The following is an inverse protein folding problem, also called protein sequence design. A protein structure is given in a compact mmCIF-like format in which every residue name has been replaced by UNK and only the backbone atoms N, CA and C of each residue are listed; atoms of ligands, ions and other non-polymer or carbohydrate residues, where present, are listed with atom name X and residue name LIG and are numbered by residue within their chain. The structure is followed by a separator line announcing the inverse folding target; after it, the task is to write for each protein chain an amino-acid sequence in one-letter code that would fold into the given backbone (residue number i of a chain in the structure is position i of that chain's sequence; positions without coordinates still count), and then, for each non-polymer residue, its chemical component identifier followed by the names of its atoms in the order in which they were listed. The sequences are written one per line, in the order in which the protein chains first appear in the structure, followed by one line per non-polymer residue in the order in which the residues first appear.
data_IF_766895446123
#
_entry.id   IF_766895446123
#
_cell.length_a   1.000
_cell.length_b   1.000
_cell.length_c   1.000
_cell.angle_alpha   90.00
_cell.angle_beta   90.00
_cell.angle_gamma   90.00
#
_symmetry.space_group_name_H-M   'P 1'
#
loop_
_entity.id
_entity.type
_entity.pdbx_description
1 polymer ?
#
# COMPACT_ATOMS: atom_id res chain seq x y z
N UNK A 1 -19.37 3.72 109.06
CA UNK A 1 -19.95 3.15 107.88
C UNK A 1 -20.04 3.84 106.62
N UNK A 2 -19.28 4.26 105.79
CA UNK A 2 -19.25 5.13 104.76
C UNK A 2 -19.30 4.52 103.27
N UNK A 3 -20.19 4.43 102.75
CA UNK A 3 -20.28 3.92 101.36
C UNK A 3 -19.99 4.95 100.51
N UNK A 4 -18.76 4.77 99.92
CA UNK A 4 -18.16 5.33 98.77
C UNK A 4 -19.46 4.64 97.40
N UNK A 5 -19.63 6.05 97.06
CA UNK A 5 -20.35 5.85 95.85
C UNK A 5 -19.58 6.29 94.88
N UNK A 6 -18.98 5.07 94.04
CA UNK A 6 -18.36 5.42 92.55
C UNK A 6 -18.94 5.64 91.50
N UNK A 7 -18.88 7.10 91.41
CA UNK A 7 -19.99 7.92 89.89
C UNK A 7 -19.07 7.19 88.73
N UNK A 8 -20.22 6.13 87.99
CA UNK A 8 -19.13 5.29 86.66
C UNK A 8 -19.60 7.38 85.84
N UNK A 9 -18.43 7.53 85.53
CA UNK A 9 -18.82 8.52 84.50
C UNK A 9 -19.22 8.02 83.19
N UNK A 10 -20.10 8.64 83.04
CA UNK A 10 -20.71 7.91 81.13
C UNK A 10 -20.21 8.34 80.17
N UNK A 11 -19.05 7.84 80.26
CA UNK A 11 -17.92 8.19 78.73
C UNK A 11 -18.52 7.27 77.71
N UNK A 12 -19.33 6.60 78.00
CA UNK A 12 -20.19 5.84 76.50
C UNK A 12 -20.59 6.02 75.73
N UNK A 13 -21.59 6.89 75.67
CA UNK A 13 -22.35 7.68 74.78
C UNK A 13 -21.64 8.69 73.88
N UNK A 14 -20.12 9.42 73.90
CA UNK A 14 -19.68 9.78 72.84
C UNK A 14 -18.87 8.84 72.32
N UNK A 15 -18.36 7.98 72.71
CA UNK A 15 -17.32 7.06 72.32
C UNK A 15 -18.52 6.41 71.25
N UNK A 16 -19.57 5.75 71.67
CA UNK A 16 -20.55 4.68 71.01
C UNK A 16 -20.98 5.96 69.14
N UNK A 17 -21.02 7.29 69.51
CA UNK A 17 -21.34 7.68 68.54
C UNK A 17 -20.10 7.93 67.68
N UNK A 18 -19.00 8.34 68.31
CA UNK A 18 -17.50 7.94 67.38
C UNK A 18 -17.66 6.92 66.73
N UNK A 19 -17.55 6.15 67.04
CA UNK A 19 -17.47 4.52 66.74
C UNK A 19 -18.54 4.52 65.42
N UNK A 20 -19.70 4.70 65.72
CA UNK A 20 -20.95 4.58 64.58
C UNK A 20 -20.79 5.75 63.92
N UNK A 21 -20.43 7.02 63.45
CA UNK A 21 -19.27 7.57 62.66
C UNK A 21 -18.43 6.93 61.86
N UNK A 22 -17.70 6.65 62.56
CA UNK A 22 -16.21 5.80 62.06
C UNK A 22 -17.21 4.86 60.92
N UNK A 23 -17.99 3.94 61.76
CA UNK A 23 -18.01 2.54 61.03
C UNK A 23 -19.14 3.02 59.70
N UNK A 24 -20.21 4.32 59.92
CA UNK A 24 -20.95 4.59 58.40
C UNK A 24 -20.35 5.27 57.31
N UNK A 25 -18.84 5.77 57.95
CA UNK A 25 -17.89 6.70 56.92
C UNK A 25 -17.39 4.62 56.33
N UNK A 26 -16.69 4.01 57.01
CA UNK A 26 -16.28 3.27 56.35
C UNK A 26 -16.94 2.35 55.63
N UNK A 27 -18.32 2.33 56.21
CA UNK A 27 -19.33 1.77 54.82
C UNK A 27 -19.46 2.38 53.92
N UNK A 28 -19.35 3.72 53.83
CA UNK A 28 -19.74 4.57 52.40
C UNK A 28 -18.48 4.32 51.63
N UNK A 29 -17.06 4.44 52.23
CA UNK A 29 -15.89 4.71 51.97
C UNK A 29 -15.90 3.08 50.73
N UNK A 30 -16.77 2.21 51.79
CA UNK A 30 -16.78 0.80 50.59
C UNK A 30 -17.46 0.69 49.43
N UNK A 31 -18.72 1.30 49.88
CA UNK A 31 -20.03 1.10 48.99
C UNK A 31 -18.98 2.07 47.44
N UNK A 32 -18.61 3.37 47.77
CA UNK A 32 -17.79 4.16 47.26
C UNK A 32 -16.21 3.50 46.33
N UNK A 33 -15.85 2.32 47.05
CA UNK A 33 -15.01 1.78 46.46
C UNK A 33 -15.40 0.58 45.01
N UNK A 34 -16.83 0.13 45.81
CA UNK A 34 -16.90 -0.81 44.67
C UNK A 34 -17.50 0.20 44.23
N UNK A 35 -18.53 0.64 43.54
CA UNK A 35 -18.89 1.85 42.35
C UNK A 35 -17.50 2.11 41.13
N UNK A 36 -16.68 2.73 42.37
CA UNK A 36 -15.38 3.04 41.47
C UNK A 36 -14.74 1.84 40.61
N UNK A 37 -15.21 0.31 41.07
CA UNK A 37 -14.44 -0.95 40.82
C UNK A 37 -15.55 -0.99 39.34
N UNK A 38 -17.24 -1.19 39.51
CA UNK A 38 -18.17 -1.19 38.48
C UNK A 38 -17.88 -0.32 37.38
N UNK A 39 -17.26 0.86 38.13
CA UNK A 39 -16.92 2.36 36.68
C UNK A 39 -16.14 1.92 35.62
N UNK A 40 -14.49 1.02 36.45
CA UNK A 40 -14.22 0.42 35.92
C UNK A 40 -14.17 -0.36 34.94
N UNK A 41 -14.90 -1.64 35.48
CA UNK A 41 -15.02 -2.52 34.57
C UNK A 41 -15.97 -2.17 33.69
N UNK A 42 -16.67 -1.06 33.68
CA UNK A 42 -17.74 -1.35 32.72
C UNK A 42 -17.07 -0.36 31.71
N UNK A 43 -15.76 0.66 31.84
CA UNK A 43 -15.32 1.55 30.42
C UNK A 43 -14.22 0.28 29.69
N UNK A 44 -13.56 -0.71 30.70
CA UNK A 44 -12.71 -1.52 30.46
C UNK A 44 -13.49 -2.53 29.31
N UNK A 45 -15.13 -2.64 29.74
CA UNK A 45 -15.91 -3.77 28.88
C UNK A 45 -15.63 -3.01 27.69
N UNK A 46 -16.21 -1.63 27.36
CA UNK A 46 -16.78 -0.83 26.64
C UNK A 46 -15.55 -0.59 25.48
N UNK A 47 -14.60 -0.19 26.11
CA UNK A 47 -13.08 0.00 25.07
C UNK A 47 -12.64 -1.43 24.57
N UNK A 48 -13.11 -2.29 25.10
CA UNK A 48 -12.33 -3.71 24.48
C UNK A 48 -13.45 -4.33 23.53
N UNK A 49 -14.82 -4.09 23.65
CA UNK A 49 -16.10 -4.05 22.95
C UNK A 49 -15.67 -3.01 21.26
N UNK A 50 -15.49 -1.79 21.52
CA UNK A 50 -14.90 -0.66 20.69
C UNK A 50 -13.60 -1.05 19.86
N UNK A 51 -12.56 -1.62 20.42
CA UNK A 51 -11.63 -2.36 19.63
C UNK A 51 -12.11 -3.61 18.62
N UNK A 52 -12.58 -4.85 19.43
CA UNK A 52 -13.66 -5.72 18.82
C UNK A 52 -14.17 -5.23 17.10
N UNK A 53 -15.43 -4.54 17.73
CA UNK A 53 -15.55 -3.81 16.82
C UNK A 53 -15.10 -2.74 15.75
N UNK A 54 -13.51 -1.93 15.94
CA UNK A 54 -12.83 -1.77 14.40
C UNK A 54 -12.33 -2.74 14.09
N UNK A 55 -12.00 -4.10 14.80
CA UNK A 55 -11.17 -5.13 13.97
C UNK A 55 -12.40 -5.75 13.02
N UNK A 56 -13.47 -5.78 13.33
CA UNK A 56 -14.87 -6.67 12.93
C UNK A 56 -15.01 -6.01 11.72
N UNK A 57 -15.13 -4.34 11.46
CA UNK A 57 -15.22 -3.90 10.46
C UNK A 57 -13.83 -3.39 9.57
N UNK A 58 -12.87 -3.75 10.15
CA UNK A 58 -11.80 -3.93 8.85
C UNK A 58 -11.69 -5.49 8.39
N UNK A 59 -12.07 -6.79 8.93
CA UNK A 59 -12.49 -7.70 8.66
C UNK A 59 -13.46 -8.23 7.52
N UNK A 60 -14.62 -7.13 7.59
CA UNK A 60 -16.14 -6.99 6.80
C UNK A 60 -15.51 -6.27 5.76
N UNK A 61 -14.54 -5.06 6.00
CA UNK A 61 -14.51 -4.73 4.39
C UNK A 61 -13.51 -5.04 3.72
N UNK A 62 -12.83 -6.17 3.95
CA UNK A 62 -11.83 -7.29 3.49
C UNK A 62 -13.04 -8.33 2.48
N UNK A 63 -14.00 -8.60 3.18
CA UNK A 63 -15.13 -9.69 2.51
C UNK A 63 -15.96 -8.49 1.62
N UNK A 64 -16.66 -7.83 2.04
CA UNK A 64 -17.74 -7.41 1.16
C UNK A 64 -17.12 -5.84 0.14
N UNK A 65 -17.78 -6.30 -0.86
CA UNK A 65 -17.43 -5.56 -2.31
C UNK A 65 -18.44 -4.74 -2.36
N UNK A 66 -19.76 -4.79 -1.07
CA UNK A 66 -20.56 -3.62 -1.79
C UNK A 66 -20.24 -2.16 -1.18
N UNK A 67 -19.18 -2.40 -0.28
CA UNK A 67 -18.23 -1.21 0.53
C UNK A 67 -17.60 -0.74 -0.55
N UNK A 68 -18.19 0.54 -1.14
CA UNK A 68 -17.19 1.12 -1.97
C UNK A 68 -16.75 2.17 -1.49
N UNK A 69 -15.73 2.90 -1.99
CA UNK A 69 -15.31 4.60 -1.53
C UNK A 69 -16.28 6.05 -2.09
N UNK A 70 -16.38 6.60 -0.82
CA UNK A 70 -17.51 7.55 -1.39
C UNK A 70 -17.17 8.82 -0.07
N UNK A 71 -17.64 9.88 -0.01
CA UNK A 71 -17.36 10.78 0.52
C UNK A 71 -17.99 10.98 1.73
N UNK A 72 -18.88 10.06 2.28
CA UNK A 72 -19.70 10.29 3.55
C UNK A 72 -19.17 8.56 4.04
N UNK A 73 -19.13 9.16 5.42
CA UNK A 73 -19.06 7.29 6.39
C UNK A 73 -20.40 7.11 6.16
N UNK A 74 -20.47 5.79 6.18
CA UNK A 74 -21.49 4.57 6.20
C UNK A 74 -21.63 3.94 7.62
N UNK A 75 -22.93 4.30 8.08
CA UNK A 75 -22.82 3.09 9.30
C UNK A 75 -23.37 1.83 9.27
N UNK A 76 -22.31 0.87 9.53
CA UNK A 76 -22.62 -0.42 9.84
C UNK A 76 -22.98 -1.17 11.06
N UNK A 77 -23.94 -1.44 11.17
CA UNK A 77 -24.40 -2.51 12.13
C UNK A 77 -23.65 -3.73 12.31
N UNK A 78 -22.56 -3.92 13.12
CA UNK A 78 -22.13 -5.50 12.81
C UNK A 78 -22.54 -6.33 13.74
N UNK A 79 -22.86 -6.23 14.72
CA UNK A 79 -23.99 -6.98 15.22
C UNK A 79 -25.72 -6.51 15.41
N UNK A 80 -26.11 -7.48 15.60
CA UNK A 80 -27.56 -7.28 15.59
C UNK A 80 -28.29 -6.11 17.06
N UNK A 81 -27.53 -5.74 17.70
CA UNK A 81 -27.22 -5.05 18.60
C UNK A 81 -26.94 -2.82 18.56
N UNK A 82 -27.65 -2.49 18.34
CA UNK A 82 -27.58 -1.02 17.53
C UNK A 82 -26.53 -0.21 18.34
N UNK A 83 -26.16 -0.55 19.75
CA UNK A 83 -24.82 -0.14 20.82
C UNK A 83 -23.40 -0.40 19.49
N UNK A 84 -23.69 -1.46 18.38
CA UNK A 84 -21.93 -1.70 17.87
C UNK A 84 -22.07 -1.03 16.33
N UNK A 85 -22.69 0.46 16.38
CA UNK A 85 -22.64 1.39 15.05
C UNK A 85 -21.11 1.54 15.01
N UNK A 86 -20.84 0.96 13.82
CA UNK A 86 -19.37 1.65 13.14
C UNK A 86 -19.47 2.21 12.12
N UNK A 87 -19.43 3.49 12.14
CA UNK A 87 -18.98 4.35 10.82
C UNK A 87 -17.96 3.79 10.38
N UNK A 88 -18.04 3.32 8.96
CA UNK A 88 -16.51 3.04 7.63
C UNK A 88 -16.47 4.61 6.56
N UNK A 89 -15.53 4.98 6.41
CA UNK A 89 -15.27 6.09 5.88
C UNK A 89 -14.06 5.31 4.78
N UNK A 90 -14.14 5.55 3.72
CA UNK A 90 -13.66 4.90 2.96
C UNK A 90 -12.95 6.01 1.75
N UNK A 91 -11.55 6.21 1.42
CA UNK A 91 -10.91 7.24 0.78
C UNK A 91 -10.06 6.73 -0.23
N UNK A 92 -10.09 7.00 -1.56
CA UNK A 92 -9.22 6.32 -2.58
C UNK A 92 -7.86 7.04 -2.09
N UNK A 93 -6.97 6.32 -2.28
CA UNK A 93 -4.87 7.04 -1.74
C UNK A 93 -4.05 6.44 -3.07
N UNK A 94 -4.00 7.26 -4.15
CA UNK A 94 -3.37 7.09 -5.08
C UNK A 94 -4.25 5.74 -5.97
N UNK A 95 -3.42 4.39 -6.16
CA UNK A 95 -3.76 2.91 -6.32
C UNK A 95 -3.95 1.70 -4.90
N UNK A 96 -3.91 2.65 -3.84
CA UNK A 96 -4.78 2.17 -3.08
C UNK A 96 -6.09 2.85 -2.68
N UNK A 97 -6.55 1.99 -1.44
CA UNK A 97 -7.86 2.44 -0.68
C UNK A 97 -7.04 2.92 0.94
N UNK A 98 -8.15 3.59 1.45
CA UNK A 98 -7.81 4.17 3.03
C UNK A 98 -9.25 3.80 3.60
N UNK A 99 -9.34 3.32 4.61
CA UNK A 99 -10.53 2.69 5.37
C UNK A 99 -10.21 3.24 6.92
N UNK A 100 -11.19 4.00 7.08
CA UNK A 100 -11.43 4.82 8.62
C UNK A 100 -12.48 4.27 9.20
N UNK A 101 -12.30 3.01 10.26
CA UNK A 101 -13.30 2.68 10.92
C UNK A 101 -13.35 4.04 12.49
N UNK A 102 -14.52 4.35 12.60
CA UNK A 102 -14.86 4.88 14.03
C UNK A 102 -16.18 4.49 14.67
N UNK A 103 -16.12 4.14 16.28
CA UNK A 103 -17.05 4.08 16.66
C UNK A 103 -17.55 5.34 17.50
N UNK A 104 -18.81 5.31 17.38
CA UNK A 104 -19.72 6.41 17.76
C UNK A 104 -19.88 6.79 19.64
N UNK A 105 -19.57 5.61 20.63
CA UNK A 105 -19.50 5.45 21.59
C UNK A 105 -18.76 6.34 22.57
N UNK A 106 -17.17 5.64 21.82
CA UNK A 106 -15.70 6.42 22.46
C UNK A 106 -14.91 6.98 20.99
N UNK A 107 -14.08 7.83 21.36
CA UNK A 107 -13.25 8.54 20.76
C UNK A 107 -12.38 7.57 19.68
N UNK A 108 -12.48 6.49 19.32
CA UNK A 108 -11.60 5.03 18.84
C UNK A 108 -11.44 5.23 17.68
N UNK A 109 -10.74 5.59 16.58
CA UNK A 109 -10.95 5.20 15.13
C UNK A 109 -9.54 4.42 14.58
N UNK A 110 -9.55 3.56 13.71
CA UNK A 110 -8.60 3.02 13.20
C UNK A 110 -8.28 3.22 11.72
N UNK A 111 -7.51 3.62 11.18
CA UNK A 111 -7.10 4.00 9.83
C UNK A 111 -6.26 3.20 9.31
N UNK A 112 -6.81 2.25 8.07
CA UNK A 112 -5.95 0.92 7.23
C UNK A 112 -5.45 1.44 6.15
N UNK A 113 -4.67 1.04 5.52
CA UNK A 113 -4.35 1.18 3.85
C UNK A 113 -4.81 -0.50 3.17
N UNK A 114 -5.21 -0.58 2.36
CA UNK A 114 -5.58 -1.39 1.42
C UNK A 114 -5.41 -1.43 -0.03
N UNK A 115 -5.01 -2.43 -0.24
CA UNK A 115 -5.10 -3.15 -1.33
C UNK A 115 -5.61 -4.71 -2.31
N UNK A 116 -5.24 -5.10 -3.21
CA UNK A 116 -5.94 -6.03 -3.45
C UNK A 116 -5.21 -7.20 -3.26
N UNK A 117 -5.95 -8.12 -2.97
CA UNK A 117 -5.55 -10.14 -2.54
C UNK A 117 -4.91 -10.38 -3.80
N UNK A 118 -4.43 -11.68 -3.97
CA UNK A 118 -3.48 -12.36 -4.73
C UNK A 118 -4.31 -12.53 -5.90
N UNK A 119 -5.65 -12.63 -5.90
CA UNK A 119 -6.53 -12.88 -6.57
C UNK A 119 -7.20 -11.92 -7.71
N UNK A 120 -6.23 -11.65 -8.30
CA UNK A 120 -5.90 -10.58 -9.82
C UNK A 120 -7.27 -11.72 -10.63
N UNK A 121 -7.91 -11.79 -11.68
CA UNK A 121 -8.39 -12.04 -12.43
C UNK A 121 -7.85 -13.22 -13.45
N UNK A 122 -6.63 -12.80 -14.04
CA UNK A 122 -6.01 -13.68 -15.04
C UNK A 122 -4.63 -14.25 -14.09
N UNK A 123 -5.01 -14.39 -12.45
CA UNK A 123 -4.06 -14.99 -11.82
C UNK A 123 -2.28 -15.16 -12.31
N UNK A 124 -2.03 -14.66 -13.21
CA UNK A 124 -0.97 -15.14 -14.00
C UNK A 124 0.44 -14.18 -13.35
N UNK A 125 1.67 -14.96 -13.37
CA UNK A 125 2.72 -15.11 -13.08
C UNK A 125 3.29 -13.99 -13.95
N UNK A 126 3.23 -14.00 -14.96
CA UNK A 126 3.86 -13.58 -16.25
C UNK A 126 2.70 -13.37 -16.93
N UNK A 127 2.75 -12.66 -18.13
CA UNK A 127 1.75 -11.86 -19.22
C UNK A 127 2.81 -11.11 -20.15
N UNK A 128 3.15 -11.94 -21.20
CA UNK A 128 3.29 -11.25 -22.61
C UNK A 128 2.14 -11.51 -23.37
N UNK A 129 2.12 -9.94 -24.02
CA UNK A 129 1.02 -9.60 -25.18
C UNK A 129 1.47 -10.53 -26.35
N UNK A 130 0.83 -11.45 -26.94
CA UNK A 130 0.96 -12.09 -28.31
C UNK A 130 1.50 -11.01 -29.20
N UNK A 131 2.85 -11.12 -29.55
CA UNK A 131 3.25 -10.22 -30.43
C UNK A 131 3.69 -11.08 -31.93
N UNK A 132 2.92 -12.58 -32.12
CA UNK A 132 3.25 -13.33 -33.19
C UNK A 132 4.95 -14.32 -33.68
N UNK A 133 5.12 -13.81 -32.19
CA UNK A 133 6.75 -14.71 -32.45
C UNK A 133 6.43 -15.37 -30.11
N UNK A 134 7.29 -16.71 -30.56
CA UNK A 134 7.82 -17.35 -29.66
C UNK A 134 8.18 -16.52 -28.83
N UNK A 135 7.99 -16.91 -27.15
CA UNK A 135 9.10 -15.89 -25.93
C UNK A 135 9.99 -17.10 -25.73
N UNK A 136 11.23 -16.92 -26.03
CA UNK A 136 12.47 -17.54 -25.59
C UNK A 136 13.12 -17.25 -24.48
N UNK A 137 13.06 -18.35 -23.92
CA UNK A 137 13.46 -18.13 -22.31
C UNK A 137 15.55 -19.06 -22.66
N UNK A 138 16.09 -17.97 -21.64
CA UNK A 138 17.64 -18.60 -21.47
C UNK A 138 17.85 -18.32 -20.02
N UNK A 139 19.60 -18.47 -19.91
CA UNK A 139 20.25 -18.97 -18.81
C UNK A 139 19.45 -19.26 -17.61
N UNK A 140 19.32 -18.50 -16.66
CA UNK A 140 18.72 -19.48 -14.73
C UNK A 140 17.52 -18.38 -14.85
N UNK A 141 16.86 -18.14 -16.26
CA UNK A 141 15.27 -17.80 -15.95
C UNK A 141 14.26 -18.58 -15.24
N UNK A 142 13.75 -18.30 -14.47
CA UNK A 142 12.94 -19.30 -13.68
C UNK A 142 11.32 -18.24 -13.81
N UNK A 143 10.47 -19.28 -13.62
CA UNK A 143 9.16 -18.93 -13.44
C UNK A 143 8.10 -19.60 -13.24
N UNK A 144 7.38 -19.11 -12.11
CA UNK A 144 6.35 -19.83 -10.70
C UNK A 144 5.46 -19.44 -11.06
N UNK A 145 4.13 -20.43 -11.42
CA UNK A 145 3.12 -19.83 -11.52
C UNK A 145 2.76 -19.74 -13.30
N UNK A 146 1.66 -19.03 -13.19
CA UNK A 146 1.18 -19.22 -14.85
C UNK A 146 1.51 -18.51 -15.50
N UNK A 147 1.98 -18.72 -16.90
CA UNK A 147 2.22 -18.02 -18.20
C UNK A 147 1.80 -18.11 -19.11
N UNK A 148 1.27 -16.62 -19.32
CA UNK A 148 0.49 -16.29 -20.50
C UNK A 148 1.56 -15.52 -21.94
N UNK A 149 1.82 -16.53 -22.62
CA UNK A 149 2.55 -16.18 -24.22
C UNK A 149 2.05 -16.26 -25.40
N UNK A 150 2.75 -15.80 -26.46
CA UNK A 150 2.25 -16.29 -27.81
C UNK A 150 1.60 -17.13 -27.92
N UNK A 151 0.86 -17.37 -29.19
CA UNK A 151 0.21 -18.63 -29.26
C UNK A 151 1.16 -19.19 -29.83
N UNK A 152 2.67 -19.15 -30.33
CA UNK A 152 3.71 -19.73 -30.62
C UNK A 152 4.86 -20.51 -29.80
N UNK A 153 4.34 -19.75 -28.33
CA UNK A 153 4.66 -20.97 -27.56
C UNK A 153 5.96 -20.30 -27.04
N UNK A 154 6.41 -21.27 -26.29
CA UNK A 154 7.71 -20.97 -25.71
C UNK A 154 9.20 -21.71 -26.01
N UNK A 155 9.95 -21.16 -26.38
CA UNK A 155 11.16 -22.18 -26.49
C UNK A 155 12.18 -21.44 -25.48
N UNK A 156 13.41 -22.63 -25.40
CA UNK A 156 14.46 -22.51 -24.66
C UNK A 156 15.47 -22.65 -25.03
N UNK A 157 16.05 -21.43 -25.19
CA UNK A 157 17.61 -21.00 -25.91
C UNK A 157 18.73 -20.75 -24.99
N UNK A 158 19.39 -21.32 -26.00
CA UNK A 158 21.24 -20.98 -25.67
C UNK A 158 21.61 -19.38 -25.96
N UNK A 159 21.95 -18.75 -25.00
CA UNK A 159 21.76 -17.52 -25.42
C UNK A 159 23.37 -17.42 -25.40
N UNK A 160 24.44 -17.09 -26.51
CA UNK A 160 25.85 -16.36 -26.13
C UNK A 160 26.56 -17.75 -26.01
N UNK A 161 26.56 -18.47 -26.05
CA UNK A 161 27.26 -20.27 -25.60
C UNK A 161 26.72 -20.10 -23.97
N UNK A 162 25.96 -19.66 -23.39
CA UNK A 162 25.42 -20.21 -22.03
C UNK A 162 24.38 -21.70 -22.58
N UNK A 163 24.16 -22.34 -22.07
CA UNK A 163 22.97 -22.99 -22.17
C UNK A 163 21.99 -22.57 -21.49
N UNK A 164 20.45 -23.04 -21.74
CA UNK A 164 19.39 -22.44 -20.52
C UNK A 164 19.36 -23.61 -19.32
N UNK A 165 19.62 -23.23 -18.13
CA UNK A 165 19.61 -24.10 -16.82
C UNK A 165 18.35 -23.84 -15.48
N UNK A 166 17.68 -22.85 -16.24
CA UNK A 166 16.15 -22.97 -15.70
C UNK A 166 15.28 -24.32 -15.62
N UNK A 167 14.09 -23.76 -14.97
CA UNK A 167 13.37 -25.03 -14.85
C UNK A 167 12.17 -25.02 -16.50
N UNK A 168 11.78 -25.88 -16.46
CA UNK A 168 10.85 -25.92 -17.93
C UNK A 168 9.36 -25.55 -17.25
N UNK A 169 8.86 -24.74 -18.22
CA UNK A 169 7.22 -24.33 -17.29
C UNK A 169 6.48 -25.37 -17.78
N UNK A 170 5.96 -26.60 -17.18
CA UNK A 170 4.78 -26.81 -16.89
C UNK A 170 4.10 -26.48 -18.08
N UNK A 171 3.05 -27.70 -18.90
CA UNK A 171 2.23 -27.45 -20.16
C UNK A 171 1.26 -26.71 -19.01
N UNK A 172 0.33 -27.41 -18.34
CA UNK A 172 -0.59 -26.69 -17.58
C UNK A 172 -0.56 -25.40 -17.19
N UNK A 173 0.80 -24.48 -17.07
CA UNK A 173 0.73 -23.74 -16.44
C UNK A 173 1.06 -22.80 -17.46
N UNK A 174 0.73 -23.25 -19.03
CA UNK A 174 1.34 -22.08 -20.01
C UNK A 174 0.30 -22.10 -20.65
N UNK A 175 -0.17 -21.13 -20.95
CA UNK A 175 -1.86 -20.54 -21.46
C UNK A 175 -1.33 -19.44 -22.54
N UNK A 176 -2.12 -19.17 -23.96
CA UNK A 176 -2.01 -18.22 -25.04
C UNK A 176 -2.54 -16.67 -24.57
N UNK A 177 -1.57 -15.81 -24.43
CA UNK A 177 -2.26 -14.52 -24.63
C UNK A 177 -2.52 -13.51 -25.36
N UNK A 178 -3.32 -13.03 -25.32
CA UNK A 178 -4.07 -12.04 -26.02
C UNK A 178 -2.72 -10.67 -26.69
N UNK A 179 -3.49 -9.96 -27.65
CA UNK A 179 -2.61 -9.26 -28.44
C UNK A 179 -2.27 -7.73 -27.54
N UNK A 180 -3.14 -7.58 -26.33
CA UNK A 180 -3.46 -6.28 -25.47
C UNK A 180 -2.90 -7.13 -23.84
N UNK A 181 -2.85 -6.09 -23.48
CA UNK A 181 -2.48 -6.62 -22.20
C UNK A 181 -3.79 -6.19 -21.44
N UNK A 182 -4.45 -7.33 -19.74
CA UNK A 182 -5.37 -6.93 -19.19
C UNK A 182 -5.83 -5.68 -18.66
N UNK A 183 -7.09 -5.34 -18.90
CA UNK A 183 -7.27 -3.84 -18.83
C UNK A 183 -7.04 -2.70 -17.99
N UNK A 184 -6.50 -1.64 -17.74
CA UNK A 184 -6.36 -0.80 -17.00
C UNK A 184 -7.96 -0.40 -16.34
N UNK A 185 -7.96 0.05 -14.93
CA UNK A 185 -9.04 0.76 -14.60
C UNK A 185 -9.45 1.92 -14.73
N UNK A 186 -9.97 2.18 -15.40
CA UNK A 186 -10.66 3.90 -16.08
C UNK A 186 -10.47 4.56 -14.61
N UNK A 187 -11.43 4.20 -13.78
CA UNK A 187 -12.45 4.91 -12.52
C UNK A 187 -10.66 4.96 -12.05
N UNK A 188 -9.55 4.25 -11.78
CA UNK A 188 -8.55 4.70 -10.84
C UNK A 188 -7.86 5.67 -12.16
N UNK A 189 -7.59 5.72 -13.06
CA UNK A 189 -6.80 6.94 -13.56
C UNK A 189 -7.58 7.99 -13.63
N UNK A 190 -9.07 8.06 -13.96
CA UNK A 190 -9.78 9.11 -13.65
C UNK A 190 -9.27 10.29 -12.59
N UNK A 191 -9.39 9.46 -10.95
CA UNK A 191 -9.01 10.03 -10.54
C UNK A 191 -7.84 10.30 -10.08
N UNK A 192 -6.48 9.71 -10.26
CA UNK A 192 -5.46 10.48 -10.59
C UNK A 192 -5.31 11.40 -11.02
N UNK A 193 -5.75 11.48 -12.43
CA UNK A 193 -5.91 12.90 -12.85
C UNK A 193 -6.48 13.83 -12.61
N UNK A 194 -7.54 13.41 -11.60
CA UNK A 194 -8.18 14.83 -10.58
C UNK A 194 -7.23 15.06 -10.11
N UNK A 195 -6.33 14.62 -9.21
CA UNK A 195 -5.57 14.95 -8.29
C UNK A 195 -4.79 15.56 -8.90
N UNK A 196 -4.02 15.23 -10.25
CA UNK A 196 -2.95 15.64 -10.95
C UNK A 196 -3.34 17.42 -11.73
N UNK A 197 -4.85 17.97 -11.47
CA UNK A 197 -5.70 18.99 -11.91
C UNK A 197 -5.43 19.84 -11.18
N UNK A 198 -5.25 19.41 -9.55
CA UNK A 198 -5.18 20.18 -8.00
C UNK A 198 -3.95 20.59 -7.76
N UNK A 199 -2.96 20.31 -8.86
CA UNK A 199 -1.11 20.71 -9.00
C UNK A 199 -1.39 22.16 -8.02
N UNK A 200 -2.19 23.10 -9.58
CA UNK A 200 -2.15 24.75 -9.61
C UNK A 200 -2.72 25.33 -8.20
N UNK A 201 -3.43 24.20 -7.24
CA UNK A 201 -4.06 25.19 -6.07
C UNK A 201 -3.23 24.26 -4.72
N UNK A 202 -1.99 24.08 -5.01
CA UNK A 202 -0.83 23.49 -4.15
C UNK A 202 -0.56 24.78 -3.34
N UNK A 203 -1.21 24.86 -1.49
CA UNK A 203 -1.42 26.08 -0.87
C UNK A 203 0.08 26.24 0.09
N UNK A 204 0.76 24.80 0.19
CA UNK A 204 1.88 25.41 1.33
C UNK A 204 3.49 24.47 0.31
N UNK A 205 4.34 25.52 0.74
CA UNK A 205 5.66 25.19 -0.14
C UNK A 205 6.22 24.28 1.03
N UNK A 206 6.77 23.60 0.36
CA UNK A 206 7.85 22.45 0.83
C UNK A 206 7.91 22.42 2.27
N UNK A 207 8.81 23.74 2.60
CA UNK A 207 9.56 24.32 3.93
C UNK A 207 8.78 24.67 5.01
N UNK A 208 7.35 24.53 4.59
CA UNK A 208 6.34 24.78 5.86
C UNK A 208 5.13 23.39 5.60
N UNK A 209 5.59 22.68 5.63
CA UNK A 209 5.08 21.50 5.66
C UNK A 209 5.86 20.25 6.03
N UNK A 210 7.22 20.28 6.91
CA UNK A 210 7.56 19.56 7.16
C UNK A 210 6.92 18.41 8.15
N UNK A 211 7.55 17.06 8.12
CA UNK A 211 6.85 16.24 9.20
C UNK A 211 5.79 15.68 9.08
N UNK A 212 4.80 14.36 10.14
CA UNK A 212 3.76 13.31 9.52
C UNK A 212 2.52 14.29 9.39
N UNK A 213 2.07 14.05 8.79
CA UNK A 213 0.21 14.63 8.90
C UNK A 213 -0.88 13.51 8.98
N UNK A 214 -1.46 13.29 10.17
CA UNK A 214 -2.33 12.15 10.46
C UNK A 214 -3.67 12.10 8.95
N UNK A 215 -3.81 10.42 8.81
CA UNK A 215 -4.62 10.65 7.42
C UNK A 215 -6.62 10.77 8.47
N UNK A 216 -6.66 11.48 9.60
CA UNK A 216 -7.61 12.39 10.06
C UNK A 216 -7.84 13.29 9.92
N UNK A 217 -6.54 14.02 9.46
CA UNK A 217 -6.76 15.38 8.86
C UNK A 217 -7.02 15.31 7.92
N UNK A 218 -7.48 16.89 7.15
CA UNK A 218 -7.93 16.93 5.51
C UNK A 218 -6.62 16.62 5.10
N UNK A 219 -5.89 16.65 3.82
CA UNK A 219 -5.28 16.38 2.80
C UNK A 219 -4.39 17.57 2.67
N UNK A 220 -3.56 17.58 2.76
CA UNK A 220 -2.60 18.79 2.42
C UNK A 220 -1.58 18.74 1.51
N UNK A 221 -2.08 19.56 0.29
CA UNK A 221 -1.25 20.07 -0.92
C UNK A 221 -0.05 20.85 -0.59
N UNK A 222 0.97 19.86 -0.95
CA UNK A 222 2.26 20.42 -0.87
C UNK A 222 3.06 20.85 -2.63
N UNK A 223 3.80 22.12 -2.57
CA UNK A 223 4.49 22.35 -3.86
C UNK A 223 5.74 22.08 -3.42
N UNK A 224 7.00 21.46 -4.24
CA UNK A 224 8.22 21.95 -4.16
C UNK A 224 8.78 22.25 -5.37
N UNK A 225 9.64 23.18 -5.62
CA UNK A 225 10.39 23.95 -6.59
C UNK A 225 11.36 23.17 -7.20
N UNK A 226 12.20 23.27 -7.89
CA UNK A 226 13.36 22.88 -8.42
C UNK A 226 14.28 22.96 -7.52
N UNK A 227 15.17 22.10 -7.55
CA UNK A 227 16.24 22.18 -6.35
C UNK A 227 16.06 21.78 -4.89
N UNK A 228 14.64 22.33 -4.42
CA UNK A 228 14.22 22.00 -3.20
C UNK A 228 14.83 20.65 -2.73
N UNK A 229 15.33 20.14 -1.58
CA UNK A 229 15.50 19.14 -0.79
C UNK A 229 14.47 18.78 0.26
N UNK A 230 14.11 17.59 0.30
CA UNK A 230 13.10 16.67 0.91
C UNK A 230 13.88 15.96 2.08
N UNK A 231 13.46 16.82 3.60
CA UNK A 231 14.13 16.02 4.66
C UNK A 231 12.91 15.52 5.55
N UNK A 232 12.15 15.76 5.71
CA UNK A 232 10.91 14.47 6.39
C UNK A 232 9.86 15.44 5.99
N UNK A 233 9.16 14.54 5.32
CA UNK A 233 7.89 14.15 4.95
C UNK A 233 7.05 12.71 4.87
N UNK A 234 5.67 13.42 5.49
CA UNK A 234 4.56 12.04 5.74
C UNK A 234 3.49 12.12 5.91
N UNK A 235 2.60 11.01 5.97
CA UNK A 235 1.20 10.84 6.16
C UNK A 235 0.09 11.76 5.12
N UNK A 236 -0.82 12.02 5.07
CA UNK A 236 -1.90 12.47 4.05
C UNK A 236 -1.30 13.92 3.42
N UNK A 237 -0.34 13.76 2.83
CA UNK A 237 0.13 14.72 2.02
C UNK A 237 0.05 14.25 0.48
N UNK A 238 0.16 15.20 -0.65
CA UNK A 238 0.12 14.84 -2.19
C UNK A 238 1.08 16.24 -2.03
N UNK A 239 2.40 15.93 -2.75
CA UNK A 239 3.37 16.19 -3.28
C UNK A 239 3.59 16.88 -4.68
N UNK A 240 3.55 18.03 -5.03
CA UNK A 240 3.65 17.90 -6.46
C UNK A 240 5.25 19.01 -6.92
N UNK A 241 5.74 18.49 -8.02
CA UNK A 241 7.17 19.02 -8.75
C UNK A 241 7.21 18.89 -10.15
N UNK A 242 7.93 19.99 -10.23
CA UNK A 242 8.08 19.56 -11.91
C UNK A 242 9.08 18.29 -12.33
N UNK A 243 9.80 18.71 -11.55
CA UNK A 243 11.32 17.46 -11.59
C UNK A 243 11.86 17.09 -9.49
N UNK A 244 10.86 15.71 -9.44
CA UNK A 244 11.35 15.40 -7.89
C UNK A 244 12.48 14.88 -8.26
N UNK A 245 13.48 15.04 -6.77
CA UNK A 245 14.93 14.34 -6.74
C UNK A 245 14.69 14.17 -5.09
N UNK A 246 15.06 12.92 -5.04
CA UNK A 246 14.94 12.19 -3.91
C UNK A 246 16.46 11.54 -3.14
N UNK A 247 17.01 12.60 -2.32
CA UNK A 247 18.34 12.07 -1.62
C UNK A 247 17.70 10.88 -0.88
N UNK A 248 19.06 10.40 -0.29
CA UNK A 248 19.53 9.40 0.79
C UNK A 248 19.28 9.31 2.00
N UNK A 249 19.26 11.37 2.14
CA UNK A 249 19.04 11.61 3.22
C UNK A 249 17.48 12.36 3.52
N UNK A 250 16.46 12.20 2.60
CA UNK A 250 15.39 11.94 2.48
C UNK A 250 14.58 11.18 3.36
N UNK A 251 13.22 11.27 4.41
CA UNK A 251 12.27 10.62 5.25
C UNK A 251 11.32 11.13 4.22
N UNK A 252 10.57 9.60 3.72
CA UNK A 252 9.52 10.28 3.37
C UNK A 252 8.59 8.59 3.60
N UNK A 253 7.33 9.28 3.95
CA UNK A 253 6.49 8.06 4.46
C UNK A 253 5.12 8.08 3.64
N UNK A 254 4.78 7.33 2.68
CA UNK A 254 3.19 6.76 2.67
C UNK A 254 2.63 8.48 2.31
N UNK A 255 3.41 9.06 1.27
CA UNK A 255 2.50 10.18 1.16
C UNK A 255 2.48 9.84 -0.50
N UNK A 256 1.30 10.76 -1.25
CA UNK A 256 1.53 10.46 -3.10
C UNK A 256 2.62 11.72 -3.78
N UNK A 257 2.84 11.78 -4.99
CA UNK A 257 3.94 12.66 -5.37
C UNK A 257 3.61 12.57 -7.20
N UNK A 258 3.37 13.78 -7.65
CA UNK A 258 3.04 14.02 -8.65
C UNK A 258 4.07 14.90 -9.58
N UNK A 259 4.66 14.38 -10.12
CA UNK A 259 5.76 15.14 -11.06
C UNK A 259 6.05 14.79 -12.34
N UNK A 260 6.66 15.67 -13.25
CA UNK A 260 6.70 15.11 -14.92
C UNK A 260 8.01 14.37 -14.80
N UNK A 261 8.68 14.30 -13.69
CA UNK A 261 10.13 13.50 -13.37
C UNK A 261 10.25 13.39 -12.25
N UNK A 262 11.30 12.19 -12.11
CA UNK A 262 11.57 11.65 -10.90
C UNK A 262 12.95 11.00 -10.92
N UNK A 263 13.83 11.76 -9.79
CA UNK A 263 15.42 10.77 -9.66
C UNK A 263 15.37 10.09 -8.18
N UNK A 264 15.11 8.68 -7.87
CA UNK A 264 15.34 8.67 -6.54
C UNK A 264 17.15 7.93 -6.62
N UNK A 265 17.89 8.68 -5.98
CA UNK A 265 19.69 8.76 -5.77
C UNK A 265 19.67 7.11 -5.32
N UNK A 266 20.98 6.76 -5.15
CA UNK A 266 21.14 5.31 -4.61
C UNK A 266 20.73 5.96 -3.05
N UNK A 267 20.46 4.62 -2.89
CA UNK A 267 20.55 4.25 -0.88
C UNK A 267 19.64 4.68 -0.51
N UNK A 268 18.51 5.91 -1.09
CA UNK A 268 17.27 6.20 -0.43
C UNK A 268 16.36 5.09 0.14
N UNK A 269 15.46 5.36 1.46
CA UNK A 269 14.82 4.47 1.94
C UNK A 269 13.35 4.96 2.25
N UNK A 270 12.38 4.94 1.70
CA UNK A 270 10.98 5.11 2.16
C UNK A 270 9.81 4.62 1.29
N UNK A 271 8.34 5.03 1.54
CA UNK A 271 7.43 4.70 1.36
C UNK A 271 6.81 5.83 0.66
N UNK A 272 6.38 5.73 -0.79
CA UNK A 272 5.52 6.58 -1.54
C UNK A 272 4.95 6.03 -2.74
N UNK A 273 3.76 6.86 -3.51
CA UNK A 273 3.04 6.84 -4.86
C UNK A 273 4.15 7.63 -5.82
N UNK A 274 4.52 7.10 -6.54
CA UNK A 274 5.24 8.37 -7.65
C UNK A 274 4.33 8.20 -8.87
N UNK A 275 3.50 9.93 -9.47
CA UNK A 275 3.27 9.72 -10.84
C UNK A 275 3.91 10.40 -11.21
N UNK A 276 4.48 10.11 -12.55
CA UNK A 276 4.92 10.97 -13.65
C UNK A 276 4.28 10.60 -15.20
N UNK A 277 4.75 12.30 -15.44
CA UNK A 277 4.30 12.10 -17.04
C UNK A 277 5.38 12.05 -17.99
N UNK A 278 6.77 11.53 -17.46
CA UNK A 278 7.65 11.60 -18.37
C UNK A 278 8.48 10.75 -18.24
N UNK A 279 9.14 10.65 -16.88
CA UNK A 279 10.15 9.53 -16.73
C UNK A 279 10.37 9.49 -14.59
N UNK A 280 10.90 8.22 -14.28
CA UNK A 280 11.48 8.03 -13.17
C UNK A 280 12.92 6.95 -13.45
N UNK A 281 14.01 7.64 -12.80
CA UNK A 281 15.16 6.48 -12.02
C UNK A 281 15.70 6.26 -10.79
N UNK A 282 15.48 5.44 -10.55
CA UNK A 282 15.68 4.64 -9.17
C UNK A 282 16.70 4.49 -9.28
N UNK A 283 17.39 4.71 -8.31
CA UNK A 283 18.57 4.48 -8.14
C UNK A 283 19.03 3.45 -6.89
N UNK A 284 20.49 2.74 -7.20
CA UNK A 284 21.22 2.05 -6.70
C UNK A 284 20.54 1.47 -5.43
N UNK A 285 20.47 0.60 -4.96
CA UNK A 285 20.04 0.01 -3.07
C UNK A 285 18.88 0.86 -2.70
N UNK A 286 17.66 1.67 -3.29
CA UNK A 286 17.00 2.06 -3.15
C UNK A 286 16.21 1.19 -2.38
N UNK A 287 14.92 1.59 -1.86
CA UNK A 287 13.98 0.74 -0.98
C UNK A 287 12.71 1.60 -0.51
N UNK A 288 11.65 1.20 -1.80
CA UNK A 288 10.40 1.92 -1.26
C UNK A 288 9.76 0.96 -1.06
N UNK A 289 9.35 0.74 0.52
CA UNK A 289 9.01 -0.08 1.47
C UNK A 289 6.90 0.40 1.10
N UNK A 290 6.60 -0.76 1.75
CA UNK A 290 5.47 -0.98 1.45
C UNK A 290 4.21 -0.11 2.15
N UNK A 291 3.11 0.15 1.37
CA UNK A 291 2.61 0.44 0.20
C UNK A 291 3.47 1.85 -0.31
N UNK A 292 4.04 1.02 -1.88
CA UNK A 292 5.28 2.09 -2.94
C UNK A 292 4.20 1.82 -4.21
N UNK A 293 4.93 2.76 -5.10
CA UNK A 293 4.90 2.77 -6.73
C UNK A 293 4.94 3.67 -7.41
N UNK A 294 5.37 3.11 -8.31
CA UNK A 294 6.26 3.84 -9.12
C UNK A 294 4.84 4.23 -10.67
N UNK A 295 3.80 5.06 -10.89
CA UNK A 295 3.70 5.03 -12.59
C UNK A 295 3.97 5.97 -13.08
N UNK A 296 4.36 5.70 -14.42
CA UNK A 296 4.40 6.98 -15.38
C UNK A 296 3.28 6.83 -16.59
N UNK A 297 2.90 7.92 -17.29
CA UNK A 297 1.73 7.90 -17.77
C UNK A 297 1.83 9.33 -18.52
N UNK A 298 1.43 9.01 -19.97
CA UNK A 298 0.94 10.23 -20.46
C UNK A 298 2.42 10.86 -21.40
N UNK A 299 3.39 10.56 -20.97
CA UNK A 299 4.52 11.15 -22.43
C UNK A 299 4.69 10.41 -23.94
N UNK A 300 5.52 11.09 -24.84
CA UNK A 300 5.84 10.10 -25.93
C UNK A 300 6.64 9.20 -25.70
N UNK A 301 7.52 8.94 -24.55
CA UNK A 301 8.02 8.11 -24.36
C UNK A 301 8.54 8.04 -22.90
N UNK A 302 7.30 7.21 -22.12
CA UNK A 302 7.29 6.85 -20.76
C UNK A 302 8.08 5.71 -20.27
N UNK A 303 9.04 6.22 -19.58
CA UNK A 303 10.27 5.57 -19.10
C UNK A 303 10.65 5.79 -17.36
N UNK A 304 10.91 3.96 -17.10
CA UNK A 304 11.36 3.45 -15.61
C UNK A 304 12.26 3.11 -15.95
N UNK A 305 13.52 3.09 -14.98
CA UNK A 305 14.65 2.09 -14.94
C UNK A 305 15.01 2.34 -13.30
N UNK A 306 15.16 1.05 -13.23
CA UNK A 306 15.41 0.36 -11.50
C UNK A 306 16.93 -0.04 -11.73
N UNK A 307 17.68 0.54 -10.85
CA UNK A 307 19.25 0.30 -10.91
C UNK A 307 19.32 -0.81 -9.87
N UNK A 308 20.12 -2.07 -10.24
CA UNK A 308 20.83 -2.99 -9.23
C UNK A 308 20.69 -2.55 -7.81
N UNK A 309 20.39 -3.69 -7.35
CA UNK A 309 20.05 -3.81 -5.38
C UNK A 309 18.85 -3.14 -5.08
N UNK A 310 18.24 -2.49 -6.13
CA UNK A 310 16.84 -1.68 -5.68
C UNK A 310 15.66 -2.51 -5.56
N UNK A 311 14.80 -2.17 -4.42
CA UNK A 311 13.36 -2.66 -4.32
C UNK A 311 12.38 -2.32 -4.11
N UNK A 312 10.89 -2.55 -5.09
CA UNK A 312 10.02 -1.95 -4.80
C UNK A 312 8.63 -2.51 -4.19
N UNK A 313 8.42 -2.28 -3.09
CA UNK A 313 7.31 -3.19 -2.11
C UNK A 313 5.71 -2.67 -2.94
N UNK A 314 5.32 -2.94 -4.24
CA UNK A 314 4.11 -2.40 -4.14
C UNK A 314 3.50 -2.37 -5.65
N UNK A 315 3.92 -1.45 -6.79
CA UNK A 315 3.93 -1.75 -8.45
C UNK A 315 4.87 -0.55 -9.18
N UNK A 316 5.54 -1.20 -10.09
CA UNK A 316 6.08 -0.26 -11.10
C UNK A 316 5.03 -0.92 -12.19
N UNK A 317 4.31 0.43 -13.25
CA UNK A 317 3.37 0.57 -13.73
C UNK A 317 3.59 1.80 -14.96
N UNK A 318 4.21 1.40 -16.20
CA UNK A 318 4.27 2.59 -17.23
C UNK A 318 3.15 2.09 -18.83
N UNK A 319 2.36 3.21 -18.57
CA UNK A 319 0.86 3.55 -19.20
C UNK A 319 1.62 3.96 -20.62
N UNK A 320 1.16 3.36 -21.72
CA UNK A 320 1.29 4.31 -22.78
C UNK A 320 0.01 4.32 -23.83
N UNK A 321 -0.12 5.63 -24.33
CA UNK A 321 -1.34 6.25 -24.50
C UNK A 321 -1.76 5.44 -26.16
N UNK A 322 -1.09 4.73 -26.16
CA UNK A 322 -1.45 3.78 -27.63
C UNK A 322 -0.69 4.45 -28.61
N UNK A 323 0.27 5.19 -28.44
CA UNK A 323 0.44 6.29 -29.78
C UNK A 323 2.25 5.79 -29.94
N UNK A 324 2.36 4.75 -29.20
CA UNK A 324 4.06 4.24 -29.16
C UNK A 324 4.38 3.60 -30.80
N UNK A 325 5.06 3.93 -31.10
CA UNK A 325 5.67 3.18 -31.88
C UNK A 325 6.51 1.77 -31.12
N UNK A 326 5.87 0.47 -31.19
CA UNK A 326 6.30 -0.73 -30.63
C UNK A 326 7.65 -1.13 -30.99
N UNK A 327 8.88 -0.02 -31.29
CA UNK A 327 10.08 -0.31 -31.38
C UNK A 327 10.72 -0.58 -30.24
N UNK A 328 11.66 -1.52 -30.53
CA UNK A 328 12.72 -1.64 -29.29
C UNK A 328 13.87 -1.16 -29.13
N UNK A 329 13.78 -0.08 -29.99
CA UNK A 329 14.66 1.43 -29.98
C UNK A 329 13.93 2.59 -28.27
N UNK A 330 12.93 2.34 -28.22
CA UNK A 330 12.84 3.01 -26.96
C UNK A 330 12.31 2.33 -25.84
N UNK A 331 12.91 1.53 -25.08
CA UNK A 331 12.32 0.96 -24.01
C UNK A 331 11.41 1.66 -23.00
N UNK A 332 10.29 1.25 -22.39
CA UNK A 332 9.33 1.55 -21.45
C UNK A 332 10.23 1.59 -20.01
N UNK A 333 10.76 0.16 -19.90
CA UNK A 333 11.12 -0.04 -18.79
C UNK A 333 11.97 -1.06 -18.97
N UNK A 334 13.03 -0.67 -17.92
CA UNK A 334 14.59 -1.19 -17.71
C UNK A 334 14.99 -2.01 -16.29
N UNK A 335 15.16 -2.71 -16.15
CA UNK A 335 15.49 -3.44 -14.75
C UNK A 335 16.77 -3.89 -15.00
N UNK A 336 17.71 -3.88 -14.26
CA UNK A 336 19.14 -3.77 -13.76
C UNK A 336 19.02 -5.51 -12.79
N UNK A 337 20.15 -6.42 -12.91
CA UNK A 337 20.16 -7.17 -12.12
C UNK A 337 20.63 -6.82 -10.41
N UNK A 338 20.08 -7.65 -10.10
CA UNK A 338 20.09 -7.65 -8.50
C UNK A 338 18.31 -6.94 -7.84
N UNK A 339 18.13 -6.24 -8.78
CA UNK A 339 16.26 -5.40 -8.63
C UNK A 339 15.58 -6.38 -8.28
N UNK A 340 14.27 -6.44 -7.45
CA UNK A 340 13.29 -6.64 -7.27
C UNK A 340 12.31 -5.79 -6.79
N UNK A 341 10.54 -6.15 -7.48
CA UNK A 341 9.92 -5.89 -7.28
C UNK A 341 8.87 -6.89 -6.47
N UNK A 342 8.14 -6.51 -5.36
CA UNK A 342 7.74 -7.14 -4.68
C UNK A 342 5.88 -6.59 -4.90
N UNK A 343 5.42 -7.33 -5.90
CA UNK A 343 3.83 -6.68 -6.37
C UNK A 343 3.40 -6.68 -7.88
N UNK A 344 3.09 -5.69 -8.70
CA UNK A 344 2.71 -5.48 -9.89
C UNK A 344 3.89 -5.07 -10.53
N UNK A 345 4.32 -5.57 -11.74
CA UNK A 345 5.15 -5.63 -13.04
C UNK A 345 4.07 -5.01 -13.73
N UNK A 346 3.85 -3.75 -14.34
CA UNK A 346 3.04 -3.17 -15.56
C UNK A 346 3.69 -2.31 -16.43
N UNK A 347 3.54 -3.19 -17.45
CA UNK A 347 4.69 -2.29 -19.37
C UNK A 347 3.91 -2.70 -20.04
N UNK A 348 3.06 -1.23 -20.40
CA UNK A 348 2.61 -0.99 -21.73
C UNK A 348 3.33 -1.06 -23.09
N UNK A 349 4.32 -1.89 -23.36
CA UNK A 349 5.03 -1.47 -24.06
C UNK A 349 6.61 -2.40 -24.11
N UNK A 350 7.83 -1.87 -24.53
CA UNK A 350 9.06 -2.89 -24.63
C UNK A 350 9.75 -2.56 -23.27
N UNK A 351 10.08 -3.83 -22.68
CA UNK A 351 10.80 -4.00 -21.54
C UNK A 351 11.99 -4.67 -21.32
N UNK A 352 12.92 -4.38 -20.69
CA UNK A 352 14.34 -4.97 -20.49
C UNK A 352 14.41 -5.57 -19.11
N UNK A 353 14.06 -6.71 -18.92
CA UNK A 353 14.16 -7.74 -17.53
C UNK A 353 15.57 -8.12 -17.34
N UNK A 354 16.18 -7.56 -16.02
CA UNK A 354 17.24 -8.68 -15.22
C UNK A 354 17.27 -8.70 -13.89
N UNK A 355 15.90 -8.88 -13.25
CA UNK A 355 15.98 -8.77 -11.87
C UNK A 355 14.93 -9.86 -11.68
N UNK A 356 14.33 -9.87 -10.28
CA UNK A 356 13.69 -10.56 -10.03
C UNK A 356 11.97 -9.56 -9.81
N UNK A 357 11.05 -10.31 -9.65
CA UNK A 357 9.61 -10.13 -9.89
C UNK A 357 8.73 -11.20 -9.16
N UNK A 358 8.59 -10.75 -7.40
CA UNK A 358 7.75 -11.26 -6.72
C UNK A 358 6.16 -10.86 -6.69
N UNK A 359 5.58 -11.22 -7.46
CA UNK A 359 3.94 -11.12 -7.72
C UNK A 359 3.58 -11.77 -9.08
N UNK A 360 3.17 -10.38 -9.90
CA UNK A 360 2.83 -10.27 -11.76
C UNK A 360 3.49 -9.75 -12.23
N UNK A 361 3.87 -10.38 -13.49
CA UNK A 361 4.51 -9.19 -14.36
C UNK A 361 3.53 -9.44 -16.03
N UNK A 362 3.01 -8.29 -16.12
CA UNK A 362 2.14 -7.84 -17.22
C UNK A 362 2.91 -6.69 -18.44
N UNK A 363 3.27 -7.58 -19.27
CA UNK A 363 4.47 -6.91 -20.43
C UNK A 363 3.74 -6.68 -22.01
N UNK A 364 4.42 -6.08 -22.68
CA UNK A 364 3.35 -5.58 -23.80
C UNK A 364 4.44 -6.61 -24.98
N UNK A 365 6.06 -6.17 -24.11
CA UNK A 365 6.91 -6.87 -25.19
C UNK A 365 8.07 -6.71 -24.13
N UNK A 366 8.90 -7.83 -24.94
CA UNK A 366 10.32 -8.01 -23.92
C UNK A 366 11.64 -8.06 -25.32
N UNK A 367 12.63 -7.63 -24.53
CA UNK A 367 13.69 -8.03 -25.65
C UNK A 367 15.00 -8.19 -24.31
N UNK A 368 16.15 -8.51 -24.49
CA UNK A 368 17.19 -8.64 -23.77
C UNK A 368 18.32 -8.01 -24.80
N UNK A 369 19.05 -6.99 -24.38
CA UNK A 369 20.33 -6.61 -24.35
C UNK A 369 21.72 -6.88 -24.42
N UNK A 370 22.59 -7.27 -25.22
CA UNK A 370 24.04 -7.75 -25.09
C UNK A 370 24.71 -6.79 -26.37
N UNK A 371 25.94 -6.28 -26.04
CA UNK A 371 27.01 -5.52 -26.70
C UNK A 371 26.53 -4.99 -28.02
N UNK A 372 25.16 -4.20 -27.30
CA UNK A 372 24.41 -3.54 -28.59
C UNK A 372 23.62 -3.95 -28.97
N UNK A 373 23.12 -5.30 -29.68
CA UNK A 373 22.13 -5.64 -30.21
C UNK A 373 21.26 -6.07 -29.60
N UNK A 374 19.71 -5.99 -29.54
CA UNK A 374 18.44 -6.16 -29.15
C UNK A 374 17.63 -7.63 -29.83
N UNK A 375 17.88 -8.40 -28.70
CA UNK A 375 16.76 -10.10 -29.12
C UNK A 375 15.53 -9.81 -28.26
N UNK A 376 14.34 -9.74 -29.34
CA UNK A 376 13.78 -9.47 -29.56
C UNK A 376 12.83 -10.48 -28.84
N UNK A 377 11.57 -10.44 -28.08
CA UNK A 377 10.60 -12.06 -27.28
C UNK A 377 11.81 -12.85 -26.05
N UNK A 378 13.05 -12.49 -25.43
CA UNK A 378 13.99 -12.73 -24.74
C UNK A 378 13.99 -12.51 -23.46
N UNK A 379 14.15 -13.20 -22.21
CA UNK A 379 13.98 -13.01 -20.97
C UNK A 379 15.50 -13.86 -20.78
N UNK A 380 16.44 -13.39 -20.35
CA UNK A 380 17.68 -14.18 -19.80
C UNK A 380 17.95 -13.88 -18.10
N UNK A 381 18.28 -14.86 -17.51
CA UNK A 381 18.23 -14.71 -15.94
C UNK A 381 16.82 -13.48 -14.78
N UNK A 382 16.64 -13.98 -15.69
CA UNK A 382 14.95 -13.70 -15.33
C UNK A 382 14.47 -14.09 -14.15
N UNK A 383 14.02 -13.79 -12.65
CA UNK A 383 13.08 -14.32 -11.52
C UNK A 383 11.95 -14.02 -11.54
N UNK A 384 10.52 -14.71 -11.59
CA UNK A 384 9.00 -13.95 -12.05
C UNK A 384 8.54 -15.38 -11.23
N UNK A 385 8.13 -14.71 -9.79
CA UNK A 385 7.51 -15.61 -8.75
C UNK A 385 5.86 -15.11 -8.46
N UNK A 386 4.96 -15.99 -8.88
CA UNK A 386 3.84 -15.64 -8.37
C UNK A 386 3.42 -15.99 -6.39
N UNK A 387 3.41 -14.62 -6.23
CA UNK A 387 3.35 -15.08 -4.76
C UNK A 387 1.82 -14.00 -3.98
N UNK A 388 0.96 -15.10 -3.09
CA UNK A 388 0.06 -14.52 -2.66
C UNK A 388 0.10 -13.99 -1.55
N UNK A 389 1.58 -13.78 -0.95
CA UNK A 389 1.94 -12.48 0.28
C UNK A 389 1.93 -11.19 -0.19
N UNK A 390 2.14 -10.95 -1.40
CA UNK A 390 1.78 -9.75 -1.34
C UNK A 390 0.73 -8.73 -2.06
N UNK A 391 0.98 -7.83 -1.56
CA UNK A 391 -0.74 -7.04 -2.08
C UNK A 391 -0.81 -6.16 -3.53
N UNK A 392 -1.59 -6.53 -4.30
CA UNK A 392 -1.24 -5.62 -5.06
C UNK A 392 -2.28 -4.32 -5.28
N UNK A 393 -2.06 -3.61 -6.62
CA UNK A 393 -2.26 -1.69 -6.73
C UNK A 393 -3.89 -2.48 -7.00
N UNK A 394 -4.66 -1.34 -7.01
CA UNK A 394 -6.63 -1.14 -7.49
C UNK A 394 -6.24 -0.72 -9.46
N UNK A 395 -5.21 -1.28 -10.00
CA UNK A 395 -5.00 -0.88 -10.97
C UNK A 395 -5.67 -1.66 -12.16
N UNK A 396 -6.04 -2.85 -12.07
CA UNK A 396 -6.48 -3.28 -13.25
C UNK A 396 -7.91 -3.58 -13.42
N UNK A 397 -8.59 -3.39 -14.37
CA UNK A 397 -10.08 -4.30 -14.01
C UNK A 397 -10.46 -5.73 -13.43
N UNK A 398 -11.57 -6.02 -12.97
CA UNK A 398 -12.10 -6.94 -12.72
C UNK A 398 -12.30 -7.11 -11.03
N UNK A 399 -12.97 -8.26 -10.82
CA UNK A 399 -13.48 -8.55 -9.09
C UNK A 399 -12.33 -8.64 -8.35
N UNK A 400 -11.99 -8.38 -7.20
CA UNK A 400 -11.19 -8.48 -6.33
C UNK A 400 -11.35 -8.60 -4.60
N UNK A 401 -10.85 -9.32 -3.94
CA UNK A 401 -10.90 -8.88 -2.38
C UNK A 401 -9.67 -8.14 -1.93
N UNK A 402 -10.00 -7.26 -1.02
CA UNK A 402 -9.24 -6.55 -0.26
C UNK A 402 -8.14 -7.05 0.94
N UNK A 403 -7.27 -6.63 0.66
CA UNK A 403 -6.18 -7.08 1.71
C UNK A 403 -5.59 -5.68 2.66
N UNK A 404 -5.28 -6.25 3.70
CA UNK A 404 -4.55 -5.23 4.80
C UNK A 404 -3.58 -4.69 4.11
N UNK A 405 -2.62 -3.82 4.24
CA UNK A 405 -1.45 -3.75 3.95
C UNK A 405 -0.58 -2.98 5.29
N UNK A 406 -1.46 -1.69 5.69
CA UNK A 406 -0.28 -0.82 6.39
C UNK A 406 -1.66 -0.09 7.56
N UNK A 407 -1.14 -0.24 8.83
CA UNK A 407 -1.99 0.73 9.84
C UNK A 407 -1.62 2.21 9.58
N UNK A 408 -2.17 3.13 9.38
CA UNK A 408 -1.74 4.71 9.10
C UNK A 408 -2.48 5.19 10.37
N UNK A 409 -2.14 6.48 10.75
CA UNK A 409 -2.12 7.34 12.04
C UNK A 409 -3.28 8.81 11.38
#
# INVERSE_FOLDING_TARGET
MSRNIQYLRGFSLPTVLVISVLMALLIMFAFSLVDLDRLYYANYHERKQSVLDLHSASALYCVDSLLTSGSDSIGVCLFDDAESEVGIKIIPWGLYEIMTASVKALPFSRSMIYGRSSESPTKAALWVSDRKRALSIAGRTRIDGPVFASLNGINYTDLSGVPFSGEHIPADKSFVSSSELPLVDSLALDYLDSLRSLAGKAWYHLNDAEGYRSFQKQTSFVYARDGDKIFHLGGNRILYADRLILGADSEVNGILAFARSAVIADGFRGSLQLFCTDSVTVGRNVRLESPSGVLVSGADHPFVSLAGGSRVCGYVAVLNDGKIDQRLEHPCFRQRSGSMIDGLLYVDGSCELKGAVNGAAYIGDCFYEKDGYKYPGVLNNVSVHRSDSVSYPILLTGPYRRREIKKVF
#
